data_IF_823871609889
#
_entry.id   IF_823871609889
#
_cell.length_a   1.000
_cell.length_b   1.000
_cell.length_c   1.000
_cell.angle_alpha   90.00
_cell.angle_beta   90.00
_cell.angle_gamma   90.00
#
_symmetry.space_group_name_H-M   'P 1'
#
loop_
_entity.id
_entity.type
_entity.pdbx_description
1 polymer ?
#
# COMPACT_ATOMS: atom_id res chain seq x y z
N UNK A 1 4.64 -5.25 20.15
CA UNK A 1 3.04 -6.21 20.48
C UNK A 1 2.91 -6.78 19.29
N UNK A 2 3.21 -8.64 19.74
CA UNK A 2 2.79 -9.06 18.59
C UNK A 2 1.42 -10.03 18.38
N UNK A 3 0.41 -9.08 18.51
CA UNK A 3 -1.00 -9.21 18.53
C UNK A 3 -1.66 -9.06 17.56
N UNK A 4 -1.41 -8.80 16.76
CA UNK A 4 -1.78 -8.72 15.00
C UNK A 4 -3.04 -9.12 14.63
N UNK A 5 -4.06 -9.77 14.43
CA UNK A 5 -4.66 -10.46 13.70
C UNK A 5 -4.17 -10.72 12.63
N UNK A 6 -3.52 -11.87 12.20
CA UNK A 6 -2.74 -11.67 10.87
C UNK A 6 -3.60 -11.95 9.45
N UNK A 7 -4.37 -10.50 9.36
CA UNK A 7 -5.49 -10.29 8.13
C UNK A 7 -4.99 -8.80 7.67
N UNK A 8 -3.95 -8.16 8.44
CA UNK A 8 -3.00 -6.71 8.38
C UNK A 8 -1.90 -6.78 7.65
N UNK A 9 -1.22 -6.07 6.97
CA UNK A 9 -0.10 -5.86 6.55
C UNK A 9 0.15 -4.20 5.79
N UNK A 10 1.06 -3.89 6.42
CA UNK A 10 1.67 -2.56 6.11
C UNK A 10 3.05 -3.28 5.30
N UNK A 11 3.13 -2.17 4.55
CA UNK A 11 4.36 -2.05 3.43
C UNK A 11 4.49 -0.53 2.60
N UNK A 12 6.23 -0.66 3.16
CA UNK A 12 6.81 1.24 2.86
C UNK A 12 8.09 0.64 1.89
N UNK A 13 7.79 1.64 0.66
CA UNK A 13 8.39 1.17 -0.50
C UNK A 13 8.94 2.58 -0.82
N UNK A 14 10.12 2.71 -1.58
CA UNK A 14 10.56 4.34 -1.64
C UNK A 14 10.99 3.93 -3.16
N UNK A 15 10.91 4.90 -4.33
CA UNK A 15 11.17 5.34 -5.78
C UNK A 15 12.35 5.90 -5.69
N UNK A 16 13.16 4.80 -6.37
CA UNK A 16 15.50 4.94 -6.54
C UNK A 16 15.10 5.85 -7.59
N UNK A 17 14.70 5.94 -9.19
CA UNK A 17 15.14 6.29 -10.05
C UNK A 17 14.50 7.77 -10.55
N UNK A 18 13.91 8.36 -9.41
CA UNK A 18 13.95 9.65 -9.52
C UNK A 18 12.22 9.84 -10.84
N UNK A 19 11.87 8.70 -10.94
CA UNK A 19 10.77 8.81 -11.91
C UNK A 19 9.12 8.36 -11.42
N UNK A 20 8.45 9.07 -11.57
CA UNK A 20 6.83 8.61 -11.19
C UNK A 20 6.69 7.01 -11.98
N UNK A 21 6.53 6.22 -10.71
CA UNK A 21 6.72 5.12 -11.16
C UNK A 21 4.90 4.69 -10.42
N UNK A 22 4.36 3.77 -11.02
CA UNK A 22 3.15 2.70 -10.52
C UNK A 22 3.45 1.16 -10.17
N UNK A 23 3.40 1.54 -9.18
CA UNK A 23 3.36 0.30 -8.14
C UNK A 23 2.64 -0.66 -8.03
N UNK A 24 2.64 -2.56 -8.64
CA UNK A 24 2.14 -3.22 -8.58
C UNK A 24 1.96 -4.60 -7.54
N UNK A 25 1.72 -4.30 -6.49
CA UNK A 25 1.92 -5.36 -6.28
C UNK A 25 0.81 -7.09 -5.95
N UNK A 26 0.91 -8.37 -6.24
CA UNK A 26 0.43 -9.30 -6.02
C UNK A 26 0.34 -10.02 -4.74
N UNK A 27 -0.24 -10.44 -4.62
CA UNK A 27 -0.54 -11.75 -3.18
C UNK A 27 -1.01 -13.12 -3.29
N UNK A 28 -0.92 -13.85 -2.72
CA UNK A 28 -1.44 -14.90 -2.68
C UNK A 28 -2.69 -15.25 -1.82
N UNK A 29 -3.36 -13.77 -1.33
CA UNK A 29 -4.77 -13.79 -0.47
C UNK A 29 -5.33 -12.47 -1.24
N UNK A 30 -7.00 -12.59 -1.62
CA UNK A 30 -7.88 -11.54 -1.51
C UNK A 30 -7.99 -10.60 -1.07
N UNK A 31 -7.27 -9.41 -1.48
CA UNK A 31 -7.54 -7.85 -0.70
C UNK A 31 -8.35 -7.25 -0.30
N UNK A 32 -9.39 -6.94 0.73
CA UNK A 32 -10.62 -6.85 0.63
C UNK A 32 -10.09 -5.24 0.86
N UNK A 33 -9.65 -4.32 1.52
CA UNK A 33 -9.04 -2.66 1.40
C UNK A 33 -7.59 -2.71 1.25
N UNK A 34 -7.31 -1.62 0.74
CA UNK A 34 -6.06 -0.82 0.21
C UNK A 34 -5.80 0.49 0.53
N UNK A 35 -5.07 1.05 2.02
CA UNK A 35 -5.18 2.47 2.13
C UNK A 35 -3.94 2.95 2.23
N UNK A 36 -3.44 4.29 1.30
CA UNK A 36 -2.26 4.54 1.57
C UNK A 36 -2.01 5.65 3.01
N UNK A 37 -1.18 5.36 3.70
CA UNK A 37 -0.97 5.88 5.10
C UNK A 37 -0.09 6.18 4.98
N UNK A 38 0.56 7.36 5.98
CA UNK A 38 1.48 8.31 6.34
C UNK A 38 2.31 7.58 7.35
N UNK A 39 3.62 8.19 8.01
CA UNK A 39 4.67 7.44 8.40
C UNK A 39 4.23 6.98 10.09
N UNK A 40 3.11 7.32 10.05
CA UNK A 40 2.64 6.95 12.06
C UNK A 40 1.27 6.33 11.42
N UNK A 41 1.15 5.54 10.47
CA UNK A 41 -0.51 4.69 9.98
C UNK A 41 -1.02 5.04 10.23
N UNK A 42 -1.39 6.58 9.42
CA UNK A 42 -2.91 7.30 9.59
C UNK A 42 -2.97 6.95 8.05
N UNK A 43 -4.36 6.94 7.65
CA UNK A 43 -4.90 7.10 6.18
C UNK A 43 -4.56 8.25 6.05
N UNK A 44 -4.53 8.78 4.70
CA UNK A 44 -3.92 9.91 3.84
C UNK A 44 -5.07 10.52 3.32
N UNK A 45 -6.10 11.23 3.75
CA UNK A 45 -7.61 11.50 3.15
C UNK A 45 -7.02 12.19 2.00
N UNK A 46 -6.22 12.84 1.59
CA UNK A 46 -6.31 13.53 0.15
C UNK A 46 -5.24 12.50 -0.88
N UNK A 47 -5.13 11.88 -0.40
CA UNK A 47 -4.37 10.41 -1.75
C UNK A 47 -4.88 9.62 -2.17
N UNK A 48 -4.46 9.26 -3.48
CA UNK A 48 -5.14 8.40 -4.71
C UNK A 48 -5.17 6.83 -4.08
N UNK A 49 -6.61 6.51 -4.13
CA UNK A 49 -6.91 5.31 -3.95
C UNK A 49 -6.27 4.18 -4.58
N UNK A 50 -6.06 3.72 -3.76
CA UNK A 50 -5.19 2.44 -4.40
C UNK A 50 -6.37 1.59 -5.18
N UNK A 51 -6.03 1.20 -6.17
CA UNK A 51 -6.69 -0.16 -6.98
C UNK A 51 -6.46 -1.67 -6.58
N UNK A 52 -7.86 -1.87 -6.02
CA UNK A 52 -7.66 -3.43 -5.75
C UNK A 52 -8.31 -4.42 -6.72
N UNK A 53 -7.60 -5.14 -7.38
CA UNK A 53 -7.99 -6.28 -7.88
C UNK A 53 -7.79 -7.58 -7.40
N UNK A 54 -8.72 -8.20 -6.88
CA UNK A 54 -8.49 -9.36 -6.28
C UNK A 54 -7.48 -9.84 -5.40
N UNK A 55 -6.40 -10.24 -6.07
CA UNK A 55 -5.52 -10.27 -4.89
C UNK A 55 -4.21 -9.56 -5.09
N UNK A 56 -4.25 -8.27 -6.36
CA UNK A 56 -3.68 -7.30 -6.61
C UNK A 56 -3.90 -5.96 -6.38
N UNK A 57 -2.89 -5.31 -6.32
CA UNK A 57 -3.14 -3.79 -5.86
C UNK A 57 -2.21 -2.86 -6.73
N UNK A 58 -3.18 -1.90 -7.18
CA UNK A 58 -1.96 -0.83 -7.97
C UNK A 58 -2.15 0.72 -7.49
N UNK A 59 -0.79 1.16 -7.21
CA UNK A 59 -0.88 2.88 -6.76
C UNK A 59 0.52 3.41 -7.02
N UNK A 60 0.23 4.40 -7.79
CA UNK A 60 1.24 5.59 -8.03
C UNK A 60 2.28 6.06 -6.76
N UNK A 61 3.57 5.89 -7.16
CA UNK A 61 4.40 6.43 -6.31
C UNK A 61 5.38 7.80 -7.41
N UNK A 62 5.31 9.16 -6.45
CA UNK A 62 5.98 9.87 -7.21
C UNK A 62 7.63 9.63 -6.88
N UNK A 63 8.09 10.00 -8.15
CA UNK A 63 9.34 10.68 -7.80
C UNK A 63 10.59 10.96 -6.46
N UNK A 64 11.61 9.88 -6.50
CA UNK A 64 12.28 10.05 -5.16
C UNK A 64 11.57 10.14 -3.88
N UNK A 65 10.08 9.69 -4.10
CA UNK A 65 8.91 9.58 -2.66
C UNK A 65 9.25 8.36 -2.13
N UNK A 66 8.52 8.18 -0.99
CA UNK A 66 8.75 7.29 0.26
C UNK A 66 6.53 6.95 0.17
N UNK A 67 6.23 5.73 -0.22
CA UNK A 67 5.02 5.38 -0.06
C UNK A 67 4.74 4.33 0.71
N UNK A 68 3.64 4.21 1.53
CA UNK A 68 3.32 3.20 2.60
C UNK A 68 1.85 3.20 2.43
N UNK A 69 2.13 1.72 1.94
CA UNK A 69 0.30 1.46 2.08
C UNK A 69 -0.38 0.15 3.28
N UNK A 70 -1.56 0.56 3.88
CA UNK A 70 -1.71 -0.76 4.34
C UNK A 70 -3.07 -1.30 3.93
N UNK A 71 -2.55 -3.06 3.80
CA UNK A 71 -3.51 -3.67 3.15
C UNK A 71 -4.42 -4.53 4.15
N UNK A 72 -5.63 -4.86 3.90
CA UNK A 72 -6.60 -6.00 5.09
C UNK A 72 -6.87 -6.82 3.93
N UNK A 73 -6.16 -8.79 4.48
CA UNK A 73 -6.88 -9.61 3.73
C UNK A 73 -8.18 -9.98 3.92
N UNK A 74 -8.98 -10.48 3.48
CA UNK A 74 -10.24 -11.63 3.69
C UNK A 74 -9.93 -12.58 4.26
#
# INVERSE_FOLDING_TARGET
>A
PEGGQGKEMLIRLYETEGQDTTVQLAFCRDIQEAVLVDINENPIADSPQPEVQGSKVVFPVGAASVASIKLVFA
#
